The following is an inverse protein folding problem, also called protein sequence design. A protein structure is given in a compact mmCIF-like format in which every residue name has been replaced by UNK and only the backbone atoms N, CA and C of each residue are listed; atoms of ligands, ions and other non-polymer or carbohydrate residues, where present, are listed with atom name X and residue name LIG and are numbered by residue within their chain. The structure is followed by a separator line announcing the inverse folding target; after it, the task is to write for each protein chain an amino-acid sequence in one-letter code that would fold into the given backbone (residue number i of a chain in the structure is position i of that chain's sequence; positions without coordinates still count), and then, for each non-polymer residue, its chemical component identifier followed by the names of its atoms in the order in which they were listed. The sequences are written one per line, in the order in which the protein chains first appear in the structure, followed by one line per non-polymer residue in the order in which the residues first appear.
data_IF_734309766744
#
_entry.id   IF_734309766744
#
_cell.length_a   1.000
_cell.length_b   1.000
_cell.length_c   1.000
_cell.angle_alpha   90.00
_cell.angle_beta   90.00
_cell.angle_gamma   90.00
#
_symmetry.space_group_name_H-M   'P 1'
#
loop_
_entity.id
_entity.type
_entity.pdbx_description
1 polymer ?
#
# COMPACT_ATOMS: atom_id res chain seq x y z
N UNK A 1 -23.89 48.77 -0.49
CA UNK A 1 -23.57 47.85 0.59
C UNK A 1 -23.26 46.76 -0.53
N UNK A 2 -21.99 45.82 -0.31
CA UNK A 2 -21.56 44.86 -0.59
C UNK A 2 -21.98 43.61 0.31
N UNK A 3 -23.07 42.19 -0.22
CA UNK A 3 -23.43 41.46 0.11
C UNK A 3 -22.71 40.60 -0.32
N UNK A 4 -20.93 39.76 0.80
CA UNK A 4 -19.97 38.94 0.25
C UNK A 4 -20.49 37.79 1.82
N UNK A 5 -20.87 37.09 1.31
CA UNK A 5 -21.13 35.93 2.51
C UNK A 5 -21.04 34.59 1.37
N UNK A 6 -20.12 34.41 0.46
CA UNK A 6 -19.89 33.12 -0.01
C UNK A 6 -19.68 31.89 0.90
N UNK A 7 -20.31 30.46 0.23
CA UNK A 7 -20.67 29.15 1.33
C UNK A 7 -19.41 28.91 2.26
N UNK A 8 -19.85 28.76 3.50
CA UNK A 8 -18.81 27.82 4.12
C UNK A 8 -18.50 26.85 3.71
N UNK A 9 -17.36 26.59 2.78
CA UNK A 9 -16.17 25.17 2.13
C UNK A 9 -17.02 24.13 2.57
N UNK A 10 -17.02 23.28 2.32
CA UNK A 10 -17.18 21.85 3.07
C UNK A 10 -16.02 21.37 3.55
N UNK A 11 -16.71 20.87 4.57
CA UNK A 11 -15.11 20.07 5.45
C UNK A 11 -14.66 19.29 4.82
N UNK A 12 -13.28 19.24 4.75
CA UNK A 12 -12.53 18.12 4.40
C UNK A 12 -13.30 17.42 4.06
N UNK A 13 -13.04 16.38 2.83
CA UNK A 13 -12.40 15.00 2.79
C UNK A 13 -11.67 14.57 4.17
N UNK A 14 -11.89 13.79 4.83
CA UNK A 14 -10.64 13.48 5.58
C UNK A 14 -10.05 12.24 5.03
N UNK A 15 -9.18 12.01 4.42
CA UNK A 15 -8.44 11.02 3.47
C UNK A 15 -8.52 10.03 4.75
N UNK A 16 -9.38 9.27 5.04
CA UNK A 16 -9.51 7.87 5.66
C UNK A 16 -7.74 7.59 5.52
N UNK A 17 -7.14 7.42 6.85
CA UNK A 17 -6.05 6.70 7.25
C UNK A 17 -6.02 5.25 6.72
N UNK A 18 -5.55 4.74 5.39
CA UNK A 18 -5.14 3.56 5.37
C UNK A 18 -4.61 2.33 6.59
N UNK A 19 -5.59 2.06 7.30
CA UNK A 19 -4.86 0.76 8.40
C UNK A 19 -4.52 -0.73 8.09
N UNK A 20 -4.12 -1.01 8.76
CA UNK A 20 -4.07 -2.16 8.80
C UNK A 20 -4.70 -3.03 8.54
N UNK A 21 -5.93 -3.14 9.15
CA UNK A 21 -7.76 -3.51 8.94
C UNK A 21 -7.69 -3.58 7.63
N UNK A 22 -7.61 -2.75 6.84
CA UNK A 22 -7.77 -2.46 5.66
C UNK A 22 -6.53 -3.21 4.60
N UNK A 23 -5.65 -3.16 4.79
CA UNK A 23 -4.43 -4.17 4.45
C UNK A 23 -5.09 -5.29 4.51
N UNK A 24 -5.68 -6.02 5.48
CA UNK A 24 -6.24 -7.25 6.07
C UNK A 24 -7.29 -7.68 5.32
N UNK A 25 -8.15 -6.62 5.16
CA UNK A 25 -9.74 -6.45 3.89
C UNK A 25 -9.23 -6.92 2.74
N UNK A 26 -8.62 -6.34 1.85
CA UNK A 26 -7.83 -6.30 0.70
C UNK A 26 -7.33 -7.95 0.21
N UNK A 27 -6.02 -8.54 1.42
CA UNK A 27 -5.80 -9.57 1.49
C UNK A 27 -6.96 -10.36 1.53
N UNK A 28 -7.67 -10.41 2.18
CA UNK A 28 -9.13 -11.86 1.90
C UNK A 28 -9.29 -11.48 0.66
N UNK A 29 -9.90 -10.30 -0.21
CA UNK A 29 -10.34 -9.93 -1.79
C UNK A 29 -9.38 -10.99 -2.65
N UNK A 30 -8.22 -11.36 -2.32
CA UNK A 30 -7.24 -12.17 -3.40
C UNK A 30 -7.64 -13.47 -3.11
N UNK A 31 -7.74 -13.43 -2.04
CA UNK A 31 -7.63 -14.88 -1.60
C UNK A 31 -8.97 -16.05 -1.77
N UNK A 32 -10.02 -15.25 -1.94
CA UNK A 32 -11.26 -15.96 -2.57
C UNK A 32 -11.08 -15.71 -3.88
N UNK A 33 -10.30 -14.85 -4.94
CA UNK A 33 -10.67 -14.49 -6.43
C UNK A 33 -9.72 -14.84 -6.94
N UNK A 34 -10.24 -16.50 -7.23
CA UNK A 34 -9.15 -17.33 -7.95
C UNK A 34 -9.82 -17.53 -9.15
N UNK A 35 -8.94 -17.57 -10.12
CA UNK A 35 -7.79 -17.31 -10.61
C UNK A 35 -7.00 -16.01 -10.53
N UNK A 36 -5.98 -15.86 -10.08
CA UNK A 36 -5.16 -14.55 -10.07
C UNK A 36 -5.12 -13.65 -11.25
N UNK A 37 -6.19 -12.73 -11.46
CA UNK A 37 -6.72 -11.69 -12.49
C UNK A 37 -5.20 -10.76 -12.57
N UNK A 38 -4.51 -10.28 -13.30
CA UNK A 38 -3.18 -9.50 -13.77
C UNK A 38 -3.65 -8.14 -13.60
N UNK A 39 -4.80 -8.23 -13.23
CA UNK A 39 -5.28 -6.44 -12.82
C UNK A 39 -4.61 -5.82 -11.81
N UNK A 40 -5.31 -4.90 -11.78
CA UNK A 40 -4.48 -3.77 -10.56
C UNK A 40 -4.86 -4.02 -9.14
N UNK A 41 -6.24 -4.66 -8.94
CA UNK A 41 -6.80 -4.79 -8.09
C UNK A 41 -5.71 -6.31 -7.15
N UNK A 42 -6.01 -7.14 -8.54
CA UNK A 42 -5.64 -8.59 -7.78
C UNK A 42 -3.97 -7.88 -7.36
N UNK A 43 -3.18 -7.23 -8.23
CA UNK A 43 -2.39 -6.76 -7.57
C UNK A 43 -1.84 -6.21 -6.22
N UNK A 44 -2.66 -5.29 -6.26
CA UNK A 44 -2.97 -4.69 -4.64
C UNK A 44 -3.26 -5.64 -3.49
N UNK A 45 -4.24 -6.13 -3.99
CA UNK A 45 -4.49 -7.44 -2.47
C UNK A 45 -3.56 -8.24 -2.09
N UNK A 46 -2.76 -8.71 -3.61
CA UNK A 46 -1.36 -9.59 -3.47
C UNK A 46 -0.36 -8.83 -2.51
N UNK A 47 -0.39 -7.55 -2.96
CA UNK A 47 1.26 -6.67 -1.69
C UNK A 47 0.37 -6.55 -0.59
N UNK A 48 -1.12 -6.41 -0.41
CA UNK A 48 -1.36 -6.51 1.45
C UNK A 48 -1.89 -7.71 1.75
N UNK A 49 -1.61 -8.88 0.57
CA UNK A 49 -1.27 -10.09 1.53
C UNK A 49 0.24 -10.50 1.95
N UNK A 50 1.29 -9.89 1.45
CA UNK A 50 1.99 -10.31 1.89
C UNK A 50 2.59 -9.53 2.88
N UNK A 51 2.07 -7.98 2.91
CA UNK A 51 2.46 -7.11 4.32
C UNK A 51 1.54 -7.41 5.13
N UNK A 52 0.51 -7.92 5.17
CA UNK A 52 -0.24 -9.34 6.55
C UNK A 52 0.75 -9.83 7.17
N UNK A 53 0.93 -10.91 5.98
CA UNK A 53 2.12 -11.81 6.59
C UNK A 53 3.21 -11.01 7.20
N UNK A 54 3.85 -9.91 6.20
CA UNK A 54 5.44 -9.61 7.01
C UNK A 54 4.28 -8.90 8.38
N UNK A 55 3.93 -7.86 8.84
CA UNK A 55 3.14 -7.60 9.80
C UNK A 55 2.95 -8.96 10.76
N UNK A 56 2.34 -9.69 10.42
CA UNK A 56 2.70 -11.29 11.70
C UNK A 56 3.89 -11.48 12.25
N UNK A 57 4.62 -11.38 11.45
CA UNK A 57 6.05 -12.12 11.62
C UNK A 57 7.13 -10.85 12.89
N UNK A 58 6.54 -9.66 12.81
CA UNK A 58 7.62 -8.40 13.05
C UNK A 58 7.04 -7.84 13.95
N UNK A 59 5.12 -8.11 14.62
CA UNK A 59 4.59 -7.58 15.73
C UNK A 59 3.83 -6.14 15.36
N UNK A 60 3.84 -6.02 13.32
CA UNK A 60 2.90 -4.69 13.17
C UNK A 60 1.79 -4.98 13.02
N UNK A 61 1.06 -5.91 13.37
CA UNK A 61 -0.66 -6.27 13.08
C UNK A 61 -1.33 -5.81 14.23
N UNK A 62 -1.35 -4.39 14.56
CA UNK A 62 -2.46 -4.12 15.11
C UNK A 62 -3.22 -3.23 14.57
N UNK A 63 -4.31 -3.35 14.69
CA UNK A 63 -5.81 -2.94 13.59
C UNK A 63 -5.41 -1.66 13.51
N UNK A 64 -5.40 -0.90 14.43
CA UNK A 64 -5.44 0.48 14.06
C UNK A 64 -3.80 1.12 13.45
N UNK A 65 -2.89 0.08 13.37
CA UNK A 65 -1.36 1.28 12.85
C UNK A 65 -1.62 1.09 11.83
N UNK A 66 -1.66 2.52 11.55
CA UNK A 66 -0.79 3.08 9.99
C UNK A 66 -0.75 2.03 8.65
N UNK A 67 -1.34 1.26 7.73
CA UNK A 67 -0.44 0.61 6.26
C UNK A 67 0.65 1.55 6.14
N UNK A 68 0.68 2.73 6.25
CA UNK A 68 2.39 3.26 6.03
C UNK A 68 3.39 2.92 6.64
N UNK A 69 3.54 3.01 8.74
CA UNK A 69 4.36 2.61 9.20
C UNK A 69 4.54 0.69 8.52
N UNK A 70 3.57 0.05 8.11
CA UNK A 70 3.69 -1.47 7.92
C UNK A 70 4.56 -1.32 6.56
N UNK A 71 4.14 -0.53 5.65
CA UNK A 71 4.81 -0.37 3.88
C UNK A 71 5.89 0.05 4.37
N UNK A 72 6.67 1.18 5.30
CA UNK A 72 8.14 1.45 5.30
C UNK A 72 8.95 0.23 5.83
N UNK A 73 8.31 0.21 7.25
CA UNK A 73 9.29 -0.84 7.85
C UNK A 73 9.40 -2.07 6.90
N UNK A 74 8.53 -2.58 6.25
CA UNK A 74 8.62 -3.59 5.02
C UNK A 74 9.66 -2.80 4.22
N UNK A 75 9.74 -2.00 3.65
CA UNK A 75 10.78 -1.57 2.98
C UNK A 75 12.35 -1.38 3.46
N UNK A 76 12.58 -1.06 4.48
CA UNK A 76 13.28 -0.69 5.36
C UNK A 76 14.11 -2.20 5.50
N UNK A 77 13.14 -3.21 5.40
CA UNK A 77 13.57 -4.58 5.88
C UNK A 77 14.33 -5.33 4.38
N UNK A 78 13.52 -5.05 3.29
CA UNK A 78 14.14 -5.33 2.13
C UNK A 78 14.85 -4.93 1.65
N UNK A 79 15.90 -3.39 2.57
CA UNK A 79 16.60 -2.88 2.17
C UNK A 79 17.94 -3.65 2.58
N UNK A 80 17.49 -3.69 4.00
CA UNK A 80 18.47 -4.87 4.50
C UNK A 80 18.99 -6.06 4.23
N UNK A 81 17.60 -6.75 3.35
CA UNK A 81 17.88 -7.98 2.73
C UNK A 81 19.00 -7.99 1.51
N UNK A 82 18.55 -6.88 0.83
CA UNK A 82 19.12 -6.48 -0.34
C UNK A 82 20.98 -6.28 -0.67
N UNK A 83 20.92 -6.13 0.71
CA UNK A 83 22.04 -4.97 1.52
C UNK A 83 23.23 -6.86 1.81
N UNK A 84 22.18 -7.36 2.39
CA UNK A 84 22.98 -8.99 2.90
C UNK A 84 23.29 -9.69 1.57
N UNK A 85 22.16 -9.79 0.74
CA UNK A 85 22.19 -10.74 -0.31
C UNK A 85 23.54 -10.22 -1.97
N UNK A 86 23.66 -8.92 -1.40
CA UNK A 86 24.18 -7.76 -2.94
C UNK A 86 23.35 -7.95 -3.80
N UNK A 87 21.62 -7.45 -3.80
CA UNK A 87 21.03 -7.02 -4.56
C UNK A 87 20.81 -5.47 -4.59
N UNK A 88 20.60 -5.39 -6.19
CA UNK A 88 20.37 -3.57 -5.93
C UNK A 88 19.54 -2.93 -5.50
N UNK A 89 19.04 -2.89 -4.50
CA UNK A 89 17.20 -2.09 -4.29
C UNK A 89 16.76 -1.55 -5.10
N UNK A 90 17.65 -0.46 -4.98
CA UNK A 90 17.10 1.14 -5.36
C UNK A 90 17.38 0.57 -6.71
N UNK A 91 18.15 0.11 -7.82
CA UNK A 91 18.18 -0.16 -8.96
C UNK A 91 16.10 -0.86 -9.33
N UNK A 92 16.12 -2.26 -8.72
CA UNK A 92 15.22 -3.00 -8.32
C UNK A 92 13.97 -1.85 -8.64
N UNK A 93 14.04 -1.02 -7.68
CA UNK A 93 12.49 -0.07 -7.13
C UNK A 93 12.55 1.02 -8.63
N UNK A 94 13.55 1.19 -8.81
CA UNK A 94 13.37 1.84 -10.17
C UNK A 94 12.82 1.28 -11.19
N UNK A 95 12.79 -0.22 -11.40
CA UNK A 95 12.78 -0.62 -12.34
C UNK A 95 11.25 -0.72 -12.20
N UNK A 96 10.80 -1.48 -10.78
CA UNK A 96 9.79 -1.36 -10.53
C UNK A 96 8.66 -0.65 -10.38
N UNK A 97 8.97 1.11 -10.33
CA UNK A 97 8.11 1.83 -10.81
C UNK A 97 8.45 2.46 -12.39
N UNK A 98 9.01 1.76 -12.73
CA UNK A 98 8.83 1.99 -14.56
C UNK A 98 7.23 0.97 -14.82
N UNK A 99 7.44 -0.18 -14.63
CA UNK A 99 6.72 -1.32 -14.74
C UNK A 99 5.11 -0.47 -14.30
N UNK A 100 4.95 -0.02 -12.79
CA UNK A 100 3.99 0.54 -12.39
C UNK A 100 3.26 1.69 -13.44
N UNK A 101 3.78 2.59 -13.79
CA UNK A 101 3.93 3.35 -14.75
C UNK A 101 2.98 3.08 -16.11
N UNK A 102 3.71 2.48 -16.78
CA UNK A 102 3.27 1.36 -17.89
C UNK A 102 1.75 0.50 -17.80
N UNK A 103 1.79 -0.17 -16.97
CA UNK A 103 0.19 -0.79 -16.18
C UNK A 103 -0.77 -0.15 -15.99
N UNK A 104 -0.58 1.53 -15.59
CA UNK A 104 -1.66 2.73 -15.61
C UNK A 104 -2.41 2.97 -16.88
N UNK A 105 -1.51 2.90 -17.86
CA UNK A 105 -2.18 2.63 -19.11
C UNK A 105 -2.98 1.84 -20.11
N UNK A 106 -3.22 0.86 -19.60
CA UNK A 106 -3.58 -0.35 -19.69
C UNK A 106 -5.38 -0.84 -19.17
#
# INVERSE_FOLDING_TARGET
MLNISSPQRDIQSLSEIITFADLSCLADQVTDCLPFDSDNASRAGAAAAALVSFASYTGLNADCEPAETVIVDFLADMMHLCSETGMPFCEMLLTASNHFLDEQDT
#
